data_IF_159951765907
#
_entry.id   IF_159951765907
#
_cell.length_a   1.000
_cell.length_b   1.000
_cell.length_c   1.000
_cell.angle_alpha   90.00
_cell.angle_beta   90.00
_cell.angle_gamma   90.00
#
_symmetry.space_group_name_H-M   'P 1'
#
loop_
_entity.id
_entity.type
_entity.pdbx_description
1 polymer ?
#
# COMPACT_ATOMS: atom_id res chain seq x y z
N UNK A 1 -18.43 21.60 -19.10
CA UNK A 1 -17.38 20.67 -19.74
C UNK A 1 -17.33 19.86 -18.81
N UNK A 2 -17.86 18.21 -19.01
CA UNK A 2 -17.39 17.24 -17.86
C UNK A 2 -16.02 16.92 -18.04
N UNK A 3 -14.83 16.62 -17.39
CA UNK A 3 -13.40 16.46 -17.20
C UNK A 3 -13.84 14.76 -17.93
N UNK A 4 -13.11 14.28 -18.63
CA UNK A 4 -12.64 13.20 -19.09
C UNK A 4 -12.01 12.12 -18.61
N UNK A 5 -11.09 13.09 -17.50
CA UNK A 5 -10.35 12.26 -16.65
C UNK A 5 -10.68 12.17 -15.77
N UNK A 6 -10.25 11.44 -14.22
CA UNK A 6 -10.45 11.40 -12.91
C UNK A 6 -9.42 12.99 -12.44
N UNK A 7 -10.46 13.81 -11.74
CA UNK A 7 -9.67 14.63 -10.70
C UNK A 7 -9.87 14.46 -9.52
N UNK A 8 -8.31 13.92 -8.87
CA UNK A 8 -8.22 13.81 -7.86
C UNK A 8 -7.51 14.78 -6.80
N UNK A 9 -7.72 14.75 -5.74
CA UNK A 9 -7.17 15.40 -4.99
C UNK A 9 -6.04 15.12 -4.70
N UNK A 10 -5.04 16.37 -4.71
CA UNK A 10 -3.59 15.48 -3.86
C UNK A 10 -3.06 16.58 -2.77
N UNK A 11 -2.55 15.20 -2.07
CA UNK A 11 -1.68 16.25 -0.94
C UNK A 11 -0.38 15.85 -0.69
N UNK A 12 -0.12 18.17 -0.61
CA UNK A 12 1.34 18.08 -1.19
C UNK A 12 2.14 18.71 0.20
N UNK A 13 1.17 18.91 1.01
CA UNK A 13 1.58 19.68 2.58
C UNK A 13 2.33 18.59 3.46
N UNK A 14 3.41 18.52 4.19
CA UNK A 14 3.92 17.78 4.78
C UNK A 14 3.61 17.32 5.81
N UNK A 15 2.62 18.31 6.55
CA UNK A 15 2.03 18.06 7.59
C UNK A 15 0.51 17.68 7.58
N UNK A 16 0.12 17.20 6.65
CA UNK A 16 -0.78 16.88 6.30
C UNK A 16 -1.66 15.48 5.96
N UNK A 17 -2.00 14.61 7.15
CA UNK A 17 -2.12 13.09 6.61
C UNK A 17 -3.85 12.66 6.34
N UNK A 18 -3.90 12.02 5.30
CA UNK A 18 -5.45 12.28 4.58
C UNK A 18 -6.12 11.01 5.32
N UNK A 19 -5.26 9.71 5.38
CA UNK A 19 -5.76 8.58 6.40
C UNK A 19 -5.56 8.09 7.72
N UNK A 20 -5.13 9.20 8.55
CA UNK A 20 -4.54 8.83 9.90
C UNK A 20 -5.26 7.27 10.67
N UNK A 21 -6.39 7.21 10.08
CA UNK A 21 -6.79 6.31 10.81
C UNK A 21 -5.66 4.52 10.49
N UNK A 22 -5.51 4.53 8.78
CA UNK A 22 -4.73 3.35 8.44
C UNK A 22 -3.32 2.96 9.75
N UNK A 23 -3.15 4.14 10.39
CA UNK A 23 -2.03 3.73 11.58
C UNK A 23 -2.66 2.48 12.39
N UNK A 24 -3.36 3.03 13.50
CA UNK A 24 -3.78 2.27 14.28
C UNK A 24 -4.28 0.73 13.58
N UNK A 25 -4.62 0.53 12.73
CA UNK A 25 -5.04 -0.45 11.65
C UNK A 25 -3.97 -1.70 11.39
N UNK A 26 -3.22 -0.56 10.83
CA UNK A 26 -1.28 -1.63 10.60
C UNK A 26 -0.88 -1.75 12.43
N UNK A 27 -0.99 -0.96 12.68
CA UNK A 27 0.07 -1.96 14.25
C UNK A 27 -1.23 -2.57 14.80
N UNK A 28 -2.67 -2.96 14.98
CA UNK A 28 -3.16 -4.15 14.76
C UNK A 28 -2.84 -5.23 13.93
N UNK A 29 -2.59 -5.17 12.70
CA UNK A 29 -2.35 -6.19 11.87
C UNK A 29 -1.27 -6.63 12.25
N UNK A 30 -0.02 -5.71 12.53
CA UNK A 30 1.74 -5.91 13.23
C UNK A 30 1.50 -7.10 14.39
N UNK A 31 0.69 -6.93 15.31
CA UNK A 31 0.33 -7.23 16.55
C UNK A 31 -0.56 -8.09 16.55
N UNK A 32 -1.29 -8.78 15.75
CA UNK A 32 -1.69 -9.95 15.01
C UNK A 32 -0.74 -11.15 14.86
N UNK A 33 0.04 -10.54 14.11
CA UNK A 33 0.74 -11.79 14.12
C UNK A 33 0.94 -11.75 12.08
N UNK A 34 0.31 -10.50 11.64
CA UNK A 34 0.20 -9.57 10.09
C UNK A 34 1.89 -10.43 8.96
N UNK A 35 2.91 -9.64 9.59
CA UNK A 35 3.95 -9.67 9.09
C UNK A 35 4.22 -11.17 8.98
N UNK A 36 4.22 -11.44 9.99
CA UNK A 36 4.60 -12.93 10.30
C UNK A 36 4.16 -14.29 9.31
N UNK A 37 3.10 -14.12 9.48
CA UNK A 37 2.22 -15.00 8.06
C UNK A 37 2.45 -14.39 7.62
N UNK A 38 2.43 -13.34 6.63
CA UNK A 38 3.05 -12.95 5.09
C UNK A 38 4.63 -13.70 4.97
N UNK A 39 5.39 -13.20 5.88
CA UNK A 39 6.86 -14.28 5.32
C UNK A 39 6.31 -15.39 5.55
N UNK A 40 5.75 -16.52 5.89
CA UNK A 40 5.76 -17.90 6.09
C UNK A 40 4.72 -18.00 4.72
N UNK A 41 3.69 -17.62 4.26
CA UNK A 41 2.82 -17.86 3.21
C UNK A 41 3.29 -17.16 1.64
N UNK A 42 3.60 -16.42 1.78
CA UNK A 42 3.89 -15.31 0.94
C UNK A 42 5.19 -15.88 -0.38
N UNK A 43 5.05 -17.21 -0.84
CA UNK A 43 6.07 -17.53 -1.77
C UNK A 43 6.64 -17.21 -3.15
N UNK A 44 6.29 -15.86 -3.52
CA UNK A 44 6.44 -15.39 -4.71
C UNK A 44 7.98 -14.66 -4.49
N UNK A 45 8.71 -15.55 -5.68
CA UNK A 45 10.38 -15.02 -5.70
C UNK A 45 10.12 -13.45 -6.36
N UNK A 46 10.13 -12.76 -4.98
CA UNK A 46 10.34 -11.21 -5.17
C UNK A 46 10.83 -10.45 -4.11
N UNK A 47 11.60 -9.20 -4.45
CA UNK A 47 12.36 -8.59 -2.79
C UNK A 47 11.59 -7.64 -2.18
N UNK A 48 11.59 -8.40 -0.94
CA UNK A 48 10.63 -7.43 0.43
C UNK A 48 9.47 -7.84 -0.25
N UNK A 49 8.58 -9.78 0.19
CA UNK A 49 7.26 -9.54 -0.54
C UNK A 49 6.25 -9.13 0.39
N UNK A 50 7.08 -9.21 1.88
CA UNK A 50 6.48 -8.98 3.18
C UNK A 50 5.95 -7.50 2.73
N UNK A 51 6.68 -6.52 2.97
CA UNK A 51 6.94 -4.95 2.86
C UNK A 51 5.73 -4.91 1.86
N UNK A 52 5.96 -4.89 0.69
CA UNK A 52 5.00 -4.97 -0.62
C UNK A 52 3.65 -5.52 -0.01
N UNK A 53 3.53 -6.75 0.36
CA UNK A 53 1.77 -6.81 0.84
C UNK A 53 1.48 -6.07 1.91
N UNK A 54 2.21 -5.96 2.35
CA UNK A 54 1.62 -5.17 3.75
C UNK A 54 1.28 -3.52 2.78
N UNK A 55 1.89 -3.12 2.13
CA UNK A 55 1.59 -1.93 1.11
C UNK A 55 0.34 -1.97 0.79
N UNK A 56 -0.23 -2.78 -0.49
CA UNK A 56 -0.81 -3.39 -0.89
C UNK A 56 -1.86 -3.41 0.54
N UNK A 57 -2.48 -3.77 1.55
CA UNK A 57 -3.37 -3.81 2.10
C UNK A 57 -3.17 -2.75 2.69
N UNK A 58 -2.45 -2.03 2.93
CA UNK A 58 -2.66 -0.49 3.27
C UNK A 58 -3.62 0.35 2.38
N UNK A 59 -3.27 0.33 0.87
CA UNK A 59 -3.88 1.20 0.00
C UNK A 59 -5.07 0.50 -0.36
N UNK A 60 -5.23 -0.87 -0.14
CA UNK A 60 -6.78 -1.43 -0.38
C UNK A 60 -7.57 -0.92 1.13
N UNK A 61 -7.13 -0.73 2.17
CA UNK A 61 -7.79 -0.05 3.29
C UNK A 61 -7.61 1.06 3.17
N UNK A 62 -7.36 2.21 2.35
CA UNK A 62 -7.38 3.35 2.15
C UNK A 62 -8.14 3.68 0.97
N UNK A 63 -9.01 2.45 0.17
CA UNK A 63 -10.02 2.50 -0.76
C UNK A 63 -9.49 2.45 -1.77
N UNK A 64 -8.04 2.14 -2.05
CA UNK A 64 -7.40 2.00 -3.52
C UNK A 64 -7.67 0.77 -4.21
N UNK A 65 -8.31 0.95 -5.08
CA UNK A 65 -8.52 0.41 -6.26
C UNK A 65 -7.49 -0.43 -7.35
N UNK A 66 -6.60 0.42 -7.67
CA UNK A 66 -6.13 0.35 -8.98
C UNK A 66 -4.63 1.01 -8.21
N UNK A 67 -3.76 0.26 -9.02
CA UNK A 67 -2.09 0.30 -8.72
C UNK A 67 -1.30 1.88 -8.46
N UNK A 68 -2.47 2.54 -9.38
CA UNK A 68 -1.84 4.43 -9.31
C UNK A 68 -2.78 4.78 -7.89
N UNK A 69 -3.62 4.13 -7.97
CA UNK A 69 -4.01 4.62 -6.48
C UNK A 69 -3.55 4.28 -5.23
N UNK A 70 -2.77 3.10 -4.88
CA UNK A 70 -1.39 2.81 -4.21
C UNK A 70 -0.63 4.32 -3.89
N UNK A 71 -0.60 5.07 -4.43
CA UNK A 71 0.13 6.63 -4.00
C UNK A 71 -0.23 7.22 -3.05
N UNK A 72 -1.65 6.91 -2.48
CA UNK A 72 -2.25 7.08 -1.30
C UNK A 72 -1.46 6.88 -0.02
N UNK A 73 -0.81 6.06 0.01
CA UNK A 73 -0.14 5.80 1.16
C UNK A 73 1.18 6.18 0.83
N UNK A 74 1.57 7.22 0.61
CA UNK A 74 2.63 8.45 0.11
C UNK A 74 2.36 10.01 -0.16
N UNK A 75 0.83 10.41 0.08
CA UNK A 75 0.60 11.54 -0.13
C UNK A 75 0.77 12.35 1.21
N UNK A 76 0.81 13.71 0.82
CA UNK A 76 1.23 14.45 2.38
C UNK A 76 2.39 13.95 3.33
N UNK A 77 1.92 14.02 4.79
CA UNK A 77 2.44 13.36 5.77
C UNK A 77 2.66 11.60 5.80
N UNK A 78 1.90 11.24 5.19
CA UNK A 78 1.70 9.71 5.21
C UNK A 78 3.13 9.06 5.36
N UNK A 79 4.55 9.63 4.58
CA UNK A 79 5.78 8.46 4.60
C UNK A 79 6.97 9.03 5.60
N UNK A 80 5.83 10.26 6.76
CA UNK A 80 6.51 10.00 8.06
C UNK A 80 5.70 9.03 9.16
N UNK A 81 4.66 8.82 8.97
CA UNK A 81 3.93 7.71 9.70
C UNK A 81 4.15 5.99 9.25
N UNK A 82 4.22 6.13 7.37
CA UNK A 82 4.25 4.56 7.36
C UNK A 82 6.11 4.67 6.49
N UNK A 83 6.68 3.68 7.54
CA UNK A 83 7.86 3.21 7.33
C UNK A 83 8.01 1.97 5.96
N UNK A 84 8.77 2.11 4.88
CA UNK A 84 8.68 1.20 4.37
C UNK A 84 7.88 1.07 2.90
N UNK A 85 7.37 2.46 2.66
CA UNK A 85 6.00 2.60 1.40
C UNK A 85 6.79 2.40 0.41
N UNK A 86 6.41 1.77 -0.66
CA UNK A 86 7.15 1.75 -2.09
C UNK A 86 6.37 2.83 -3.04
N UNK A 87 6.44 2.72 -4.52
CA UNK A 87 6.30 3.45 -5.54
C UNK A 87 5.21 2.60 -6.09
N UNK A 88 4.07 3.15 -6.66
CA UNK A 88 2.57 2.49 -7.68
C UNK A 88 3.54 1.54 -8.23
N UNK A 89 4.71 1.56 -9.33
CA UNK A 89 5.41 1.25 -10.30
C UNK A 89 5.76 -0.12 -8.95
N UNK A 90 6.54 -0.03 -8.19
CA UNK A 90 7.23 -1.07 -7.85
C UNK A 90 6.07 -2.75 -6.91
N UNK A 91 5.11 -2.08 -6.24
CA UNK A 91 3.55 -2.70 -5.94
C UNK A 91 3.01 -3.63 -7.55
N UNK A 92 3.36 -2.32 -8.33
CA UNK A 92 2.95 -3.14 -10.20
C UNK A 92 3.81 -4.46 -10.44
N UNK A 93 4.90 -4.36 -10.30
CA UNK A 93 6.20 -4.94 -10.55
C UNK A 93 5.52 -6.36 -9.62
N UNK A 94 5.42 -6.60 -8.37
CA UNK A 94 5.43 -7.19 -7.01
C UNK A 94 3.89 -8.28 -7.59
N UNK A 95 2.81 -7.26 -7.97
CA UNK A 95 1.24 -8.03 -8.29
C UNK A 95 1.48 -8.80 -9.45
N UNK A 96 2.37 -8.62 -10.40
CA UNK A 96 3.37 -9.38 -11.68
C UNK A 96 3.78 -10.56 -11.94
N UNK A 97 4.39 -11.02 -10.73
CA UNK A 97 5.39 -11.85 -9.93
C UNK A 97 4.04 -12.94 -9.62
N UNK A 98 3.01 -12.57 -9.31
CA UNK A 98 2.01 -13.70 -8.98
C UNK A 98 1.11 -14.38 -10.10
N UNK A 99 1.68 -15.98 -10.27
CA UNK A 99 1.12 -17.00 -11.32
C UNK A 99 0.29 -17.42 -10.96
N UNK A 100 -0.78 -18.39 -11.48
CA UNK A 100 -1.28 -19.01 -11.09
C UNK A 100 -1.26 -20.52 -10.43
N UNK A 101 -1.62 -20.48 -9.07
CA UNK A 101 -0.83 -21.66 -7.71
C UNK A 101 -0.47 -20.92 -6.90
N UNK A 102 0.11 -19.46 -6.97
CA UNK A 102 0.31 -18.82 -6.06
C UNK A 102 -0.36 -18.81 -4.88
N UNK A 103 -0.14 -19.56 -3.29
CA UNK A 103 -0.90 -19.40 -2.39
C UNK A 103 0.05 -18.89 -1.11
#
# INVERSE_FOLDING_TARGET
MKACHTVRPVFDDPNLVGCAGLVPALLLGESAGLHELLGEHVSVDCPNPVVKSAGVIAGMLTGADSIDDLNVVRHGGMPRLLGGTRAPSTYGTYLRSFTHGHV
#
